data_IF_183490246701
#
_entry.id   IF_183490246701
#
_cell.length_a   1.000
_cell.length_b   1.000
_cell.length_c   1.000
_cell.angle_alpha   90.00
_cell.angle_beta   90.00
_cell.angle_gamma   90.00
#
_symmetry.space_group_name_H-M   'P 1'
#
loop_
_entity.id
_entity.type
_entity.pdbx_description
1 polymer ?
#
# COMPACT_ATOMS: atom_id res chain seq x y z
N UNK A 1 14.15 6.13 -13.27
CA UNK A 1 14.05 4.57 -12.75
C UNK A 1 12.29 4.47 -12.66
N UNK A 2 11.88 3.81 -13.69
CA UNK A 2 10.35 3.69 -13.68
C UNK A 2 9.88 3.24 -12.12
N UNK A 3 8.88 4.00 -11.34
CA UNK A 3 8.39 3.77 -10.14
C UNK A 3 8.26 2.14 -9.22
N UNK A 4 8.63 1.16 -10.81
CA UNK A 4 7.89 -0.01 -10.20
C UNK A 4 9.05 -0.44 -9.29
N UNK A 5 10.49 -0.18 -10.15
CA UNK A 5 11.90 -0.48 -9.32
C UNK A 5 12.41 0.09 -8.04
N UNK A 6 11.58 1.06 -7.73
CA UNK A 6 12.04 1.90 -5.99
C UNK A 6 11.19 1.63 -4.79
N UNK A 7 10.23 0.74 -4.96
CA UNK A 7 9.32 -0.21 -3.72
C UNK A 7 9.34 -1.35 -4.38
N UNK A 8 10.01 -2.24 -3.22
CA UNK A 8 10.22 -3.44 -2.89
C UNK A 8 9.11 -4.28 -2.29
N UNK A 9 7.97 -4.98 -2.43
CA UNK A 9 7.37 -5.84 -1.53
C UNK A 9 7.78 -7.23 -1.27
N UNK A 10 8.06 -7.74 -0.55
CA UNK A 10 8.32 -8.95 0.16
C UNK A 10 6.74 -9.91 0.63
N UNK A 11 6.36 -11.03 0.52
CA UNK A 11 5.53 -11.56 1.29
C UNK A 11 5.81 -13.08 1.68
N UNK A 12 5.80 -13.47 2.98
CA UNK A 12 5.67 -14.86 3.38
C UNK A 12 3.94 -15.23 3.96
N UNK A 13 3.87 -16.27 3.17
CA UNK A 13 2.52 -17.18 3.93
C UNK A 13 3.10 -17.93 4.96
N UNK A 14 2.35 -17.93 5.90
CA UNK A 14 2.84 -19.21 7.38
C UNK A 14 1.54 -19.47 7.96
N UNK A 15 1.42 -20.65 7.98
CA UNK A 15 0.50 -21.62 9.04
C UNK A 15 0.52 -20.43 10.19
N UNK A 16 -0.75 -20.07 10.79
CA UNK A 16 -0.88 -19.45 12.04
C UNK A 16 0.14 -20.57 12.88
N UNK A 17 0.10 -21.80 13.22
CA UNK A 17 0.41 -22.20 13.99
C UNK A 17 1.89 -22.29 14.27
N UNK A 18 2.41 -22.12 12.91
CA UNK A 18 4.06 -22.41 12.44
C UNK A 18 4.95 -21.14 12.68
N UNK A 19 4.19 -19.72 12.78
CA UNK A 19 4.65 -18.64 12.58
C UNK A 19 5.46 -18.11 13.87
N UNK A 20 6.82 -18.26 13.60
CA UNK A 20 8.12 -17.69 14.89
C UNK A 20 7.38 -15.93 15.11
N UNK A 21 6.87 -15.83 15.68
CA UNK A 21 6.27 -14.89 16.37
C UNK A 21 7.07 -14.03 17.00
N UNK A 22 7.20 -12.41 16.92
CA UNK A 22 8.44 -11.87 17.96
C UNK A 22 7.49 -12.04 19.63
N UNK A 23 8.24 -11.15 20.50
CA UNK A 23 7.91 -12.09 21.83
C UNK A 23 7.02 -11.03 22.72
N UNK A 24 6.36 -10.40 21.71
CA UNK A 24 4.77 -8.90 21.74
C UNK A 24 4.05 -9.65 21.54
N UNK A 25 4.36 -9.98 20.19
CA UNK A 25 3.17 -10.83 19.55
C UNK A 25 2.69 -12.35 19.88
N UNK A 26 3.58 -12.57 20.34
CA UNK A 26 3.90 -14.43 21.42
C UNK A 26 2.40 -14.35 22.13
N UNK A 27 2.67 -13.23 23.65
CA UNK A 27 1.63 -12.90 24.41
C UNK A 27 0.49 -12.54 23.78
N UNK A 28 0.21 -12.18 22.78
CA UNK A 28 -1.58 -12.10 21.79
C UNK A 28 -1.89 -13.86 21.47
N UNK A 29 -0.96 -13.91 20.74
CA UNK A 29 -1.54 -15.64 20.34
C UNK A 29 -1.68 -16.44 20.98
N UNK A 30 -1.27 -16.48 22.51
CA UNK A 30 -1.53 -17.51 23.81
C UNK A 30 -3.09 -17.13 23.78
N UNK A 31 -3.82 -15.71 23.89
CA UNK A 31 -5.21 -15.27 24.46
C UNK A 31 -5.94 -16.12 23.90
N UNK A 32 -5.52 -16.38 22.18
CA UNK A 32 -7.27 -15.96 21.09
C UNK A 32 -7.07 -17.18 20.42
N UNK A 33 -6.13 -18.07 20.85
CA UNK A 33 -6.14 -19.78 19.66
C UNK A 33 -5.11 -18.62 18.39
N UNK A 34 -5.19 -19.81 17.25
CA UNK A 34 -4.65 -20.08 16.20
C UNK A 34 -5.03 -18.80 15.04
N UNK A 35 -5.51 -17.57 15.85
CA UNK A 35 -5.95 -16.60 14.68
C UNK A 35 -4.60 -16.03 14.03
N UNK A 36 -4.51 -15.97 12.31
CA UNK A 36 -4.78 -15.37 11.59
C UNK A 36 -3.50 -14.28 11.46
N UNK A 37 -2.48 -14.00 11.72
CA UNK A 37 -1.53 -12.76 12.29
C UNK A 37 -1.32 -11.76 10.59
N UNK A 38 -1.43 -10.80 10.39
CA UNK A 38 -1.14 -9.93 9.72
C UNK A 38 0.72 -9.24 10.17
N UNK A 39 1.74 -9.35 9.89
CA UNK A 39 2.70 -8.61 10.45
C UNK A 39 3.65 -8.02 9.27
N UNK A 40 3.77 -6.57 9.33
CA UNK A 40 4.14 -5.47 8.17
C UNK A 40 5.73 -5.17 9.05
N UNK A 41 6.83 -5.17 8.04
CA UNK A 41 8.03 -4.96 8.64
C UNK A 41 8.27 -3.57 7.39
N UNK A 42 9.11 -2.12 7.95
CA UNK A 42 9.70 -1.49 7.33
C UNK A 42 11.43 -1.23 7.16
N UNK A 43 11.44 -1.44 6.20
CA UNK A 43 13.03 -1.91 6.37
C UNK A 43 13.55 -0.03 5.71
N UNK A 44 14.44 0.51 6.74
CA UNK A 44 15.12 2.02 6.18
C UNK A 44 14.19 3.09 6.86
N UNK A 45 13.66 2.35 7.99
CA UNK A 45 12.99 3.62 8.85
C UNK A 45 13.60 3.66 10.32
N UNK A 46 15.00 3.68 10.16
CA UNK A 46 15.93 3.50 10.92
C UNK A 46 16.09 5.64 11.16
N UNK A 47 15.68 6.10 9.92
CA UNK A 47 15.86 7.95 10.23
C UNK A 47 14.68 8.66 10.66
N UNK A 48 13.39 8.01 10.63
CA UNK A 48 11.54 8.22 10.71
C UNK A 48 11.34 8.00 12.20
N UNK A 49 10.87 8.63 12.81
CA UNK A 49 10.13 8.60 14.10
C UNK A 49 8.92 7.61 14.07
N UNK A 50 9.08 6.79 13.29
CA UNK A 50 7.62 5.58 12.85
C UNK A 50 8.05 4.21 13.65
N UNK A 51 7.12 3.30 14.22
CA UNK A 51 7.82 1.92 14.78
C UNK A 51 8.21 1.29 13.50
N UNK A 52 9.08 0.53 13.24
CA UNK A 52 9.45 -0.42 11.97
C UNK A 52 8.92 -1.37 11.95
N UNK A 53 7.68 -1.55 12.71
CA UNK A 53 7.04 -2.62 12.60
C UNK A 53 4.94 -2.41 13.20
N UNK A 54 4.65 -3.00 12.40
CA UNK A 54 3.05 -3.65 12.82
C UNK A 54 2.41 -4.45 12.79
N UNK A 55 1.70 -4.89 13.79
CA UNK A 55 1.17 -6.22 13.82
C UNK A 55 -0.64 -6.01 14.21
N UNK A 56 -1.18 -7.05 13.85
CA UNK A 56 -2.57 -7.17 14.20
C UNK A 56 -3.08 -8.64 13.51
N UNK A 57 -3.96 -8.76 14.36
CA UNK A 57 -4.50 -9.96 14.18
C UNK A 57 -5.99 -9.55 12.55
N UNK A 58 -5.61 -11.06 11.53
CA UNK A 58 -6.55 -10.56 10.51
C UNK A 58 -8.25 -10.40 10.85
N UNK A 59 -8.54 -11.05 12.11
CA UNK A 59 -10.00 -10.88 12.64
C UNK A 59 -10.15 -9.20 13.02
N UNK A 60 -9.59 -8.57 13.44
CA UNK A 60 -9.83 -7.51 13.78
C UNK A 60 -9.83 -6.65 12.66
N UNK A 61 -9.86 -7.01 11.21
CA UNK A 61 -10.40 -6.65 9.95
C UNK A 61 -12.11 -6.92 9.72
N UNK A 62 -12.36 -7.86 10.50
CA UNK A 62 -13.81 -8.52 10.87
C UNK A 62 -14.65 -8.08 11.64
N UNK A 63 -16.02 -7.29 11.42
CA UNK A 63 -17.37 -7.35 12.35
C UNK A 63 -18.29 -8.55 12.07
N UNK A 64 -18.07 -9.67 12.09
CA UNK A 64 -18.65 -11.17 12.33
C UNK A 64 -18.06 -11.84 11.06
N UNK A 65 -18.79 -12.21 10.35
CA UNK A 65 -18.41 -12.70 9.24
C UNK A 65 -18.49 -11.75 7.36
N UNK A 66 -17.87 -10.50 7.85
CA UNK A 66 -18.29 -9.14 7.15
C UNK A 66 -16.71 -8.57 7.56
N UNK A 67 -16.34 -7.95 6.49
CA UNK A 67 -15.05 -6.74 7.05
C UNK A 67 -15.77 -5.81 7.24
N UNK A 68 -14.62 -4.84 7.90
CA UNK A 68 -15.25 -4.39 8.90
C UNK A 68 -15.58 -2.75 8.00
N UNK A 69 -15.99 -1.78 7.89
CA UNK A 69 -16.18 -0.79 7.32
C UNK A 69 -14.90 0.35 7.10
N UNK A 70 -14.64 1.17 5.94
CA UNK A 70 -13.56 2.11 5.97
C UNK A 70 -13.09 2.95 6.52
N UNK A 71 -14.46 3.51 7.25
CA UNK A 71 -14.58 4.42 8.07
C UNK A 71 -14.16 4.15 9.93
N UNK A 72 -14.46 2.79 10.15
CA UNK A 72 -13.79 2.23 10.70
C UNK A 72 -12.48 1.53 11.04
N UNK A 73 -11.67 1.16 9.62
CA UNK A 73 -10.37 0.78 9.79
C UNK A 73 -9.73 2.69 9.44
N UNK A 74 -10.51 3.96 9.18
CA UNK A 74 -10.05 5.23 9.61
C UNK A 74 -9.56 5.18 10.51
N UNK A 75 -10.63 5.24 11.34
CA UNK A 75 -10.10 5.01 12.90
C UNK A 75 -9.25 4.32 13.85
N UNK A 76 -9.36 3.23 13.01
CA UNK A 76 -8.62 2.37 14.00
C UNK A 76 -7.07 3.17 13.87
N UNK A 77 -6.54 3.45 12.20
CA UNK A 77 -4.84 3.43 12.25
C UNK A 77 -4.98 5.16 12.69
N UNK A 78 -5.90 5.97 12.68
CA UNK A 78 -5.96 7.31 13.14
C UNK A 78 -5.30 7.57 14.68
N UNK A 79 -5.83 6.25 15.80
CA UNK A 79 -5.80 6.06 16.88
C UNK A 79 -3.67 6.41 17.41
N UNK A 80 -3.30 6.25 16.99
CA UNK A 80 -1.41 5.73 16.87
C UNK A 80 -0.87 6.52 15.70
N UNK A 81 -0.30 7.85 16.07
CA UNK A 81 0.35 8.68 14.51
C UNK A 81 1.63 7.65 14.63
N UNK A 82 2.35 7.00 15.01
CA UNK A 82 3.60 5.99 15.01
C UNK A 82 3.13 4.96 13.93
N UNK A 83 2.15 4.44 14.07
CA UNK A 83 1.08 3.50 13.26
C UNK A 83 0.55 3.92 11.68
N UNK A 84 0.09 5.00 11.69
CA UNK A 84 -0.55 5.65 10.15
C UNK A 84 0.34 5.13 9.09
N UNK A 85 1.34 4.89 8.69
CA UNK A 85 2.20 4.50 7.81
C UNK A 85 1.59 2.92 7.33
N UNK A 86 1.12 2.13 8.67
CA UNK A 86 0.86 0.90 8.32
C UNK A 86 -0.84 0.74 7.73
N UNK A 87 -1.47 1.73 7.74
CA UNK A 87 -2.60 2.22 6.95
C UNK A 87 -2.73 1.68 5.21
N UNK A 88 -1.59 2.28 4.84
CA UNK A 88 -1.07 2.08 3.64
C UNK A 88 -1.16 0.57 3.32
N UNK A 89 -0.64 0.10 3.96
CA UNK A 89 0.04 -1.69 3.66
C UNK A 89 -1.19 -2.46 4.29
N UNK A 90 -1.59 -2.42 4.82
CA UNK A 90 -2.63 -3.42 5.65
C UNK A 90 -4.22 -2.95 5.20
N UNK A 91 -4.29 -1.90 5.04
CA UNK A 91 -5.44 -1.45 4.00
C UNK A 91 -5.80 -2.01 2.54
N UNK A 92 -4.53 -2.49 1.87
CA UNK A 92 -4.89 -3.27 0.84
C UNK A 92 -5.38 -4.53 1.31
N UNK A 93 -5.13 -4.98 2.05
CA UNK A 93 -5.62 -6.14 2.84
C UNK A 93 -6.93 -5.93 2.84
N UNK A 94 -7.77 -5.34 3.58
CA UNK A 94 -8.73 -4.87 3.78
C UNK A 94 -9.77 -4.41 2.29
N UNK A 95 -9.14 -3.66 1.51
CA UNK A 95 -9.80 -3.32 0.47
C UNK A 95 -9.99 -4.53 -0.24
N UNK A 96 -9.09 -5.60 -0.57
CA UNK A 96 -9.05 -7.20 -1.25
C UNK A 96 -10.03 -7.60 -0.51
N UNK A 97 -10.53 -7.84 0.72
CA UNK A 97 -11.52 -8.50 1.22
C UNK A 97 -12.70 -7.71 0.91
N UNK A 98 -13.10 -6.56 1.16
CA UNK A 98 -14.15 -5.83 0.95
C UNK A 98 -14.69 -5.70 -0.43
N UNK A 99 -13.74 -5.80 -1.38
CA UNK A 99 -14.00 -5.13 -2.75
C UNK A 99 -13.93 -6.27 -3.56
N UNK A 100 -13.22 -7.73 -3.45
CA UNK A 100 -12.99 -8.96 -4.15
C UNK A 100 -13.56 -10.37 -3.53
N UNK A 101 -13.92 -9.83 -1.73
CA UNK A 101 -14.07 -11.21 -1.41
C UNK A 101 -12.91 -12.04 -1.18
N UNK A 102 -11.92 -11.81 -1.00
CA UNK A 102 -10.86 -12.27 -0.43
C UNK A 102 -10.45 -13.17 0.80
N UNK A 103 -10.56 -14.06 0.96
CA UNK A 103 -10.34 -15.03 2.48
C UNK A 103 -8.46 -14.92 2.87
N UNK A 104 -8.63 -14.17 4.31
CA UNK A 104 -7.39 -14.05 4.03
C UNK A 104 -7.29 -15.53 5.45
N UNK A 105 -6.75 -16.79 5.01
CA UNK A 105 -6.86 -18.17 6.33
C UNK A 105 -5.59 -18.26 6.70
N UNK A 106 -4.52 -17.60 5.92
CA UNK A 106 -2.95 -18.01 6.35
C UNK A 106 -2.82 -16.72 7.19
N UNK A 107 -1.47 -16.37 8.09
CA UNK A 107 -0.69 -15.57 8.67
C UNK A 107 0.28 -14.81 7.60
N UNK A 108 0.05 -13.59 7.37
CA UNK A 108 1.04 -13.31 6.30
C UNK A 108 2.05 -12.30 6.95
N UNK A 109 3.28 -12.50 6.98
CA UNK A 109 4.24 -10.86 7.03
C UNK A 109 4.76 -10.78 5.43
N UNK A 110 4.38 -9.42 5.44
CA UNK A 110 4.52 -7.99 4.56
C UNK A 110 6.25 -7.39 5.00
N UNK A 111 7.05 -7.04 4.36
CA UNK A 111 8.52 -6.81 4.15
C UNK A 111 8.53 -5.87 2.99
N UNK A 112 8.18 -4.64 3.42
CA UNK A 112 8.45 -3.63 2.48
C UNK A 112 9.44 -2.77 2.76
N UNK A 113 10.57 -2.24 1.76
CA UNK A 113 11.74 -1.63 1.20
C UNK A 113 11.48 -0.47 0.16
N UNK A 114 10.90 0.65 0.40
CA UNK A 114 11.01 1.87 -0.50
C UNK A 114 13.05 2.75 -0.81
N UNK A 115 12.84 2.84 -1.93
CA UNK A 115 14.12 3.76 -1.81
C UNK A 115 13.03 5.18 -2.18
N UNK A 116 12.06 5.63 -2.36
CA UNK A 116 11.02 6.52 -2.73
C UNK A 116 11.34 7.21 -1.85
N UNK A 117 11.78 8.84 -1.65
CA UNK A 117 11.79 9.78 -0.90
C UNK A 117 10.85 10.56 -0.36
N UNK A 118 10.09 9.92 1.18
CA UNK A 118 9.27 10.36 1.65
C UNK A 118 8.84 11.90 1.49
N UNK A 119 7.56 12.31 1.07
CA UNK A 119 7.01 13.65 1.62
C UNK A 119 8.13 14.69 0.24
N UNK A 120 7.77 13.94 -0.96
CA UNK A 120 8.69 15.30 -1.85
C UNK A 120 7.82 15.14 -2.68
N UNK A 121 6.85 14.75 -2.84
CA UNK A 121 6.21 15.28 -4.50
C UNK A 121 6.26 13.95 -5.49
N UNK A 122 6.92 12.97 -4.86
CA UNK A 122 7.10 11.88 -6.13
C UNK A 122 6.26 10.34 -5.63
N UNK A 123 5.17 10.74 -5.50
CA UNK A 123 4.19 9.88 -5.30
C UNK A 123 4.42 8.37 -4.10
N UNK A 124 4.95 8.39 -3.11
CA UNK A 124 5.58 7.95 -2.45
C UNK A 124 4.97 6.66 -1.65
N UNK A 125 3.56 7.44 -1.59
CA UNK A 125 2.42 6.47 -0.92
C UNK A 125 2.09 5.76 -1.76
N UNK A 126 1.36 6.01 -3.21
CA UNK A 126 1.04 5.05 -4.51
C UNK A 126 1.82 3.90 -4.70
N UNK A 127 3.25 3.91 -5.34
CA UNK A 127 4.10 3.15 -4.88
C UNK A 127 4.63 2.08 -3.67
N UNK A 128 3.80 2.63 -2.34
CA UNK A 128 3.65 1.47 -1.46
C UNK A 128 2.06 0.65 -2.14
N UNK A 129 1.64 1.29 -1.77
CA UNK A 129 0.44 0.59 -1.91
C UNK A 129 0.28 -0.33 -3.54
N UNK A 130 0.24 0.06 -4.06
CA UNK A 130 0.54 -0.57 -5.70
C UNK A 130 1.63 -1.90 -5.69
N UNK A 131 2.94 -1.77 -4.97
CA UNK A 131 4.19 -2.78 -5.03
C UNK A 131 3.01 -3.99 -4.15
N UNK A 132 2.70 -3.62 -2.88
CA UNK A 132 2.35 -4.07 -1.63
C UNK A 132 0.60 -4.97 -2.28
N UNK A 133 -0.10 -4.28 -3.10
CA UNK A 133 -1.39 -5.00 -3.32
C UNK A 133 -0.89 -6.07 -4.74
N UNK A 134 -0.16 -5.51 -5.76
CA UNK A 134 0.81 -6.60 -6.73
C UNK A 134 1.38 -7.29 -5.76
N UNK A 135 2.20 -7.39 -5.02
CA UNK A 135 2.55 -8.65 -4.37
C UNK A 135 1.47 -9.76 -3.82
N UNK A 136 0.57 -8.97 -2.84
CA UNK A 136 -0.61 -9.99 -2.40
C UNK A 136 -1.46 -10.89 -3.57
N UNK A 137 -1.70 -10.40 -4.57
CA UNK A 137 -2.30 -10.72 -5.96
C UNK A 137 -1.51 -11.80 -6.32
N UNK A 138 -0.25 -11.74 -6.29
CA UNK A 138 0.76 -12.88 -7.12
C UNK A 138 0.70 -13.52 -6.03
N UNK A 139 1.30 -13.38 -4.79
CA UNK A 139 0.83 -14.52 -3.70
C UNK A 139 -0.60 -15.52 -3.40
N UNK A 140 -1.51 -14.84 -3.73
CA UNK A 140 -2.77 -15.68 -3.28
C UNK A 140 -3.51 -15.28 -5.12
N UNK A 141 -2.81 -15.42 -6.14
CA UNK A 141 -3.23 -15.73 -7.52
C UNK A 141 -4.68 -15.20 -7.51
N UNK A 142 -4.65 -13.75 -7.44
CA UNK A 142 -6.04 -12.68 -8.07
C UNK A 142 -5.19 -12.57 -9.44
N UNK A 143 -6.26 -11.90 -10.44
CA UNK A 143 -6.06 -11.81 -11.64
C UNK A 143 -6.77 -10.48 -11.66
N UNK A 144 -5.89 -9.58 -10.97
CA UNK A 144 -6.55 -7.63 -11.24
C UNK A 144 -5.37 -7.01 -12.52
N UNK A 145 -6.48 -6.56 -13.17
CA UNK A 145 -5.67 -5.52 -14.15
C UNK A 145 -5.21 -4.69 -13.50
N UNK A 146 -4.23 -3.97 -14.04
CA UNK A 146 -3.44 -2.95 -13.85
C UNK A 146 -4.21 -1.80 -13.53
N UNK A 147 -5.35 -1.37 -14.16
CA UNK A 147 -6.13 -0.33 -14.13
C UNK A 147 -7.37 -0.62 -12.81
N UNK A 148 -7.65 -1.72 -12.45
CA UNK A 148 -8.60 -1.75 -11.48
C UNK A 148 -7.75 -1.94 -9.84
N UNK A 149 -6.13 -2.06 -10.45
CA UNK A 149 -5.65 -2.40 -8.79
C UNK A 149 -5.49 -1.23 -8.34
N UNK A 150 -5.18 0.09 -9.36
CA UNK A 150 -4.63 1.59 -9.10
C UNK A 150 -6.22 1.62 -8.73
N UNK A 151 -7.28 1.25 -9.08
CA UNK A 151 -8.43 2.35 -8.52
C UNK A 151 -8.88 1.72 -7.19
N UNK A 152 -7.81 0.30 -7.24
CA UNK A 152 -8.30 -0.79 -5.38
C UNK A 152 -7.51 0.39 -4.52
N UNK A 153 -6.01 0.74 -4.63
CA UNK A 153 -5.06 1.20 -4.19
C UNK A 153 -5.77 2.94 -3.72
N UNK A 154 -5.79 3.45 -4.78
CA UNK A 154 -6.74 4.73 -4.53
C UNK A 154 -8.08 4.51 -3.68
N UNK A 155 -8.70 3.70 -3.75
CA UNK A 155 -9.56 3.45 -2.46
C UNK A 155 -9.18 3.49 -1.01
N UNK A 156 -7.74 2.30 -0.63
CA UNK A 156 -7.07 2.52 -0.06
C UNK A 156 -6.24 3.84 1.02
N UNK A 157 -5.96 4.80 -0.29
CA UNK A 157 -5.44 5.89 0.44
C UNK A 157 -6.79 7.22 0.69
N UNK A 158 -7.68 7.06 -0.45
CA UNK A 158 -8.89 8.27 0.29
C UNK A 158 -9.88 8.03 0.98
N UNK A 159 -10.03 6.68 1.59
CA UNK A 159 -11.17 6.19 2.40
C UNK A 159 -10.47 5.23 4.08
N UNK A 160 -9.19 4.78 3.69
CA UNK A 160 -8.83 3.98 4.78
C UNK A 160 -7.31 5.10 5.43
N UNK A 161 -6.69 5.47 4.63
CA UNK A 161 -5.77 6.65 4.89
C UNK A 161 -5.98 7.72 5.36
N UNK A 162 -6.96 8.17 4.64
CA UNK A 162 -8.18 9.80 4.52
C UNK A 162 -7.01 10.49 4.02
N UNK A 163 -6.36 10.50 3.34
CA UNK A 163 -6.31 11.87 2.35
C UNK A 163 -6.32 10.98 1.16
N UNK A 164 -7.03 12.58 0.56
CA UNK A 164 -7.81 12.68 -0.94
C UNK A 164 -6.81 13.26 -1.69
N UNK A 165 -7.06 11.91 -2.99
CA UNK A 165 -5.91 11.93 -3.78
C UNK A 165 -6.98 11.99 -5.01
N UNK A 166 -6.19 12.60 -6.55
CA UNK A 166 -6.58 11.78 -7.55
C UNK A 166 -6.11 10.52 -7.74
N UNK A 167 -6.62 9.49 -8.97
CA UNK A 167 -5.92 8.53 -9.65
C UNK A 167 -4.44 8.25 -10.51
N UNK A 168 -4.28 9.44 -10.40
CA UNK A 168 -3.19 9.66 -11.11
C UNK A 168 -1.54 8.96 -10.84
N UNK A 169 -1.12 8.86 -9.81
CA UNK A 169 -0.42 8.55 -8.91
C UNK A 169 -0.79 7.04 -8.71
N UNK A 170 -1.48 6.45 -8.80
CA UNK A 170 -1.87 4.65 -8.77
C UNK A 170 -1.99 4.10 -9.91
N UNK A 171 -2.28 4.80 -10.39
CA UNK A 171 -2.02 4.81 -12.25
C UNK A 171 -1.02 4.66 -12.47
N UNK A 172 -0.04 5.58 -12.94
CA UNK A 172 1.13 5.65 -13.15
C UNK A 172 1.74 4.47 -12.62
N UNK A 173 1.82 4.09 -11.50
CA UNK A 173 2.04 3.14 -10.65
C UNK A 173 1.91 2.29 -11.27
N UNK A 174 0.79 1.77 -11.16
CA UNK A 174 0.28 0.06 -12.31
C UNK A 174 0.85 -0.03 -13.19
N UNK A 175 0.49 0.96 -14.54
CA UNK A 175 0.04 0.97 -15.78
C UNK A 175 1.63 1.54 -16.07
N UNK A 176 2.45 1.88 -15.84
CA UNK A 176 3.54 3.13 -16.24
C UNK A 176 4.27 1.77 -17.01
N UNK A 177 5.10 2.26 -18.10
CA UNK A 177 6.23 1.15 -18.52
C UNK A 177 7.47 2.06 -18.59
N UNK A 178 8.88 1.13 -18.52
CA UNK A 178 10.26 1.77 -18.91
C UNK A 178 9.93 2.62 -20.07
N UNK A 179 10.69 3.77 -20.12
CA UNK A 179 10.69 4.84 -21.27
C UNK A 179 9.93 5.48 -22.04
N UNK A 180 8.77 5.49 -21.32
CA UNK A 180 7.46 5.75 -22.02
C UNK A 180 6.61 6.75 -21.06
N UNK A 181 5.97 7.69 -21.33
CA UNK A 181 4.83 8.55 -20.91
C UNK A 181 3.78 8.02 -20.81
N UNK A 182 2.58 7.87 -19.91
CA UNK A 182 1.50 7.31 -19.71
C UNK A 182 0.36 8.58 -19.76
N UNK A 183 -0.19 8.39 -20.76
CA UNK A 183 -1.68 9.94 -21.21
C UNK A 183 -2.49 8.67 -20.79
N UNK A 184 -3.40 9.69 -19.32
CA UNK A 184 -4.69 9.32 -19.13
C UNK A 184 -5.80 10.39 -19.30
N UNK A 185 -6.44 10.35 -18.54
CA UNK A 185 -7.85 10.78 -18.28
C UNK A 185 -8.01 10.78 -17.05
N UNK A 186 -8.33 11.48 -16.05
CA UNK A 186 -7.81 11.32 -14.57
C UNK A 186 -9.35 11.16 -14.50
N UNK A 187 -10.38 11.46 -15.16
CA UNK A 187 -12.07 11.04 -14.90
C UNK A 187 -12.82 10.87 -16.11
N UNK A 188 -13.02 9.30 -16.61
CA UNK A 188 -12.87 8.23 -15.77
C UNK A 188 -12.21 7.56 -15.59
N UNK A 189 -10.70 8.03 -14.64
CA UNK A 189 -9.94 6.90 -15.01
C UNK A 189 -9.53 5.99 -16.26
N UNK A 190 -8.96 6.64 -17.20
CA UNK A 190 -9.15 5.79 -18.68
C UNK A 190 -7.59 5.79 -18.77
N UNK A 191 -6.44 5.37 -19.15
CA UNK A 191 -5.31 4.87 -20.48
C UNK A 191 -5.56 4.86 -21.60
N UNK A 192 -4.83 6.32 -22.05
CA UNK A 192 -5.50 6.25 -23.69
C UNK A 192 -4.03 5.81 -24.25
N UNK A 193 -2.70 6.26 -24.20
CA UNK A 193 -2.18 5.39 -24.48
C UNK A 193 -0.57 5.64 -23.80
N UNK A 194 0.65 4.63 -24.28
CA UNK A 194 1.86 4.76 -24.03
C UNK A 194 3.34 5.56 -24.53
N UNK A 195 3.47 6.33 -24.60
CA UNK A 195 3.87 7.58 -25.20
C UNK A 195 5.70 7.13 -25.35
N UNK A 196 6.44 6.47 -25.90
CA UNK A 196 7.97 6.26 -26.56
C UNK A 196 8.20 7.86 -26.10
N UNK A 197 9.69 7.63 -24.85
CA UNK A 197 10.10 9.11 -24.73
C UNK A 197 11.76 8.98 -26.05
N UNK A 198 11.60 10.01 -26.70
CA UNK A 198 12.63 9.85 -27.38
C UNK A 198 13.81 10.14 -26.61
N UNK A 199 14.60 9.03 -27.26
CA UNK A 199 15.98 8.88 -26.73
C UNK A 199 17.33 10.10 -25.94
N UNK A 200 16.79 11.06 -27.08
CA UNK A 200 17.71 12.22 -27.02
C UNK A 200 17.16 13.48 -25.72
N UNK A 201 15.39 13.29 -25.28
CA UNK A 201 15.10 13.77 -24.31
C UNK A 201 15.57 13.09 -22.78
N UNK A 202 15.87 14.08 -22.24
CA UNK A 202 16.00 13.62 -20.83
C UNK A 202 15.08 14.84 -19.52
N UNK A 203 14.79 14.00 -18.54
CA UNK A 203 13.94 14.59 -17.72
C UNK A 203 14.70 14.65 -16.05
N UNK A 204 14.59 15.85 -15.62
CA UNK A 204 15.26 16.00 -14.58
C UNK A 204 14.59 16.56 -13.53
N UNK A 205 14.17 16.04 -12.11
CA UNK A 205 13.43 16.43 -11.29
C UNK A 205 14.47 16.93 -10.15
N UNK A 206 13.93 18.01 -9.73
CA UNK A 206 14.68 19.26 -8.98
C UNK A 206 14.49 19.46 -8.29
N UNK A 207 14.64 18.71 -7.25
CA UNK A 207 13.86 18.89 -5.08
C UNK A 207 14.33 20.39 -4.84
N UNK A 208 13.26 20.83 -5.02
CA UNK A 208 13.39 22.20 -3.64
C UNK A 208 13.41 22.54 -2.97
N UNK A 209 13.87 21.45 -1.71
CA UNK A 209 14.22 21.28 -0.77
C UNK A 209 12.72 21.90 0.68
N UNK A 210 11.90 22.20 0.70
CA UNK A 210 10.37 22.36 0.78
C UNK A 210 10.26 21.22 0.45
N UNK A 211 9.70 20.78 2.10
CA UNK A 211 9.00 19.74 3.06
C UNK A 211 7.20 20.68 2.42
N UNK A 212 6.78 20.15 1.29
CA UNK A 212 5.79 20.06 1.56
C UNK A 212 4.43 19.45 2.17
N UNK A 213 4.22 19.62 3.69
CA UNK A 213 3.43 18.56 4.44
C UNK A 213 1.80 18.85 3.76
N UNK A 214 1.19 18.34 3.11
CA UNK A 214 0.11 18.45 2.42
C UNK A 214 -1.00 18.10 3.19
N UNK A 215 -1.75 18.08 4.22
CA UNK A 215 -2.93 18.60 4.80
C UNK A 215 -3.90 19.10 3.84
N UNK A 216 -4.48 17.63 3.10
CA UNK A 216 -5.31 18.01 1.95
C UNK A 216 -4.87 18.93 0.88
N UNK A 217 -5.53 18.32 0.06
CA UNK A 217 -5.70 18.38 -1.77
C UNK A 217 -4.32 18.07 -2.23
N UNK A 218 -4.31 17.43 -2.71
CA UNK A 218 -3.35 16.69 -3.78
C UNK A 218 -3.87 17.18 -5.27
N UNK A 219 -3.18 18.43 -5.68
CA UNK A 219 -3.45 18.29 -7.01
C UNK A 219 -1.90 17.88 -7.72
N UNK A 220 -1.67 16.51 -8.55
CA UNK A 220 -0.43 16.02 -9.06
C UNK A 220 -0.64 17.11 -10.28
N UNK A 221 0.26 17.20 -10.44
CA UNK A 221 0.58 17.80 -12.07
C UNK A 221 0.69 16.81 -12.83
#
# INVERSE_FOLDING_TARGET
MPIREACHVAIQRSDPIKQKLWKHTQARQLANGAVPILQIVSFGSELSNRAPTFDMDLSDFMDGDKPISYEKAKEYFSQDPSQKWAAYVAGTVLVLMTELGVQFTDSMSILVSSSVPEGKGVSSSASVEVATMSAIAAVYGLNIAPRDLAILCQKVENHIVGAPCGVMDQMTSACGEANKLLAMVCQPAEVKELVSIPTHIRFWGLDSGIRHMLVGLIMDL
#
